data_IF_341547280254
#
_entry.id   IF_341547280254
#
_cell.length_a   1.000
_cell.length_b   1.000
_cell.length_c   1.000
_cell.angle_alpha   90.00
_cell.angle_beta   90.00
_cell.angle_gamma   90.00
#
_symmetry.space_group_name_H-M   'P 1'
#
loop_
_entity.id
_entity.type
_entity.pdbx_description
1 polymer ?
#
# COMPACT_ATOMS: atom_id res chain seq x y z
N UNK A 1 -1.34 -23.08 -12.11
CA UNK A 1 -0.92 -23.09 -10.19
C UNK A 1 -0.29 -21.84 -10.56
N UNK A 2 -0.13 -20.96 -9.02
CA UNK A 2 -0.11 -19.64 -8.72
C UNK A 2 1.17 -20.00 -8.10
N UNK A 3 2.62 -19.21 -8.81
CA UNK A 3 3.78 -19.63 -7.75
C UNK A 3 4.12 -17.76 -7.05
N UNK A 4 4.16 -18.11 -5.83
CA UNK A 4 4.14 -17.28 -4.42
C UNK A 4 5.91 -16.58 -3.83
N UNK A 5 6.17 -15.67 -4.21
CA UNK A 5 7.19 -15.30 -3.76
C UNK A 5 7.45 -14.26 -2.92
N UNK A 6 8.46 -13.32 -2.12
CA UNK A 6 8.67 -12.02 -1.55
C UNK A 6 9.76 -11.06 -2.58
N UNK A 7 9.91 -10.34 -2.64
CA UNK A 7 11.24 -9.65 -4.07
C UNK A 7 12.27 -9.96 -3.44
N UNK A 8 12.69 -10.01 -2.33
CA UNK A 8 13.85 -10.55 -2.07
C UNK A 8 14.32 -11.72 -2.54
N UNK A 9 13.15 -12.83 -2.48
CA UNK A 9 13.45 -14.02 -2.71
C UNK A 9 13.95 -13.90 -4.48
N UNK A 10 13.35 -13.72 -5.29
CA UNK A 10 13.75 -13.43 -6.34
C UNK A 10 15.24 -12.75 -7.18
N UNK A 11 15.78 -12.22 -5.74
CA UNK A 11 16.89 -10.98 -6.21
C UNK A 11 16.77 -9.36 -6.46
N UNK A 12 15.16 -8.89 -5.91
CA UNK A 12 14.86 -7.70 -5.97
C UNK A 12 16.38 -6.93 -5.43
N UNK A 13 16.44 -6.08 -6.18
CA UNK A 13 17.65 -4.76 -5.74
C UNK A 13 16.82 -4.29 -4.17
N UNK A 14 17.50 -3.84 -3.08
CA UNK A 14 17.20 -3.22 -1.95
C UNK A 14 16.12 -2.10 -1.94
N UNK A 15 16.37 -1.35 -2.73
CA UNK A 15 15.46 -0.44 -3.48
C UNK A 15 13.80 -0.90 -3.58
N UNK A 16 14.19 -1.52 -4.63
CA UNK A 16 12.65 -2.21 -5.16
C UNK A 16 11.81 -2.80 -4.36
N UNK A 17 12.70 -3.86 -3.28
CA UNK A 17 12.20 -4.18 -1.93
C UNK A 17 11.71 -3.18 -0.88
N UNK A 18 12.08 -1.98 -1.14
CA UNK A 18 11.67 -1.01 -0.26
C UNK A 18 10.61 -0.76 -0.81
N UNK A 19 10.45 -0.17 -2.53
CA UNK A 19 9.65 0.60 -2.56
C UNK A 19 8.33 -0.05 -3.08
N UNK A 20 8.23 -1.64 -2.98
CA UNK A 20 7.33 -2.49 -3.13
C UNK A 20 6.95 -2.53 -1.30
N UNK A 21 7.44 -2.73 -0.74
CA UNK A 21 6.77 -2.60 0.85
C UNK A 21 5.92 -1.84 1.11
N UNK A 22 6.79 -0.06 0.57
CA UNK A 22 5.30 0.82 1.26
C UNK A 22 4.26 0.90 0.18
N UNK A 23 4.24 0.57 -0.86
CA UNK A 23 3.20 0.08 -1.89
C UNK A 23 2.00 -0.93 -0.93
N UNK A 24 2.93 -1.82 -0.41
CA UNK A 24 2.18 -2.77 0.19
C UNK A 24 1.28 -2.29 1.10
N UNK A 25 2.08 -1.66 2.15
CA UNK A 25 1.59 -1.17 3.58
C UNK A 25 0.49 -0.26 2.99
N UNK A 26 0.60 0.73 2.26
CA UNK A 26 -0.79 1.63 1.62
C UNK A 26 -1.86 0.67 1.34
N UNK A 27 -1.68 -0.80 0.53
CA UNK A 27 -2.87 -1.00 0.29
C UNK A 27 -3.27 -1.81 1.26
N UNK A 28 -2.28 -2.33 2.13
CA UNK A 28 -2.95 -3.04 3.74
C UNK A 28 -3.66 -2.24 4.57
N UNK A 29 -3.34 -0.81 4.80
CA UNK A 29 -3.70 0.31 5.47
C UNK A 29 -4.85 0.69 5.15
N UNK A 30 -4.96 1.08 3.56
CA UNK A 30 -6.52 0.89 3.12
C UNK A 30 -7.66 0.15 3.54
N UNK A 31 -6.99 -1.20 3.28
CA UNK A 31 -8.16 -2.69 3.57
C UNK A 31 -8.23 -2.28 4.88
N UNK A 32 -7.24 -2.48 5.76
CA UNK A 32 -7.20 -2.12 7.68
C UNK A 32 -8.17 -1.49 7.62
N UNK A 33 -8.46 -0.17 7.38
CA UNK A 33 -9.47 0.86 7.69
C UNK A 33 -11.08 0.91 6.60
N UNK A 34 -11.01 -0.52 6.03
CA UNK A 34 -12.24 -0.48 5.31
C UNK A 34 -12.77 -1.41 6.38
N UNK A 35 -11.98 -2.78 6.28
CA UNK A 35 -12.62 -4.08 7.41
C UNK A 35 -12.69 -3.17 8.41
N UNK A 36 -12.31 -2.63 9.37
CA UNK A 36 -12.46 -1.88 10.93
C UNK A 36 -13.41 -1.20 10.59
N UNK A 37 -14.15 -0.42 9.69
CA UNK A 37 -15.19 0.44 9.82
C UNK A 37 -14.90 1.67 9.76
N UNK A 38 -13.68 2.58 9.18
CA UNK A 38 -13.16 3.73 9.04
C UNK A 38 -12.03 3.82 9.71
N UNK A 39 -11.37 4.61 9.51
CA UNK A 39 -10.04 5.11 10.25
C UNK A 39 -9.82 6.60 10.49
N UNK A 40 -9.45 7.00 11.68
CA UNK A 40 -9.22 8.15 11.78
C UNK A 40 -7.06 8.86 11.32
N UNK A 41 -7.26 9.01 10.62
CA UNK A 41 -5.26 8.32 10.60
C UNK A 41 -4.87 10.37 11.70
N UNK A 42 -4.07 9.71 11.75
CA UNK A 42 -2.99 10.79 12.98
C UNK A 42 -2.40 11.40 12.22
N UNK A 43 -2.86 13.21 12.42
CA UNK A 43 -1.77 13.54 11.30
C UNK A 43 -1.69 15.34 12.20
N UNK A 44 -0.41 15.43 12.37
CA UNK A 44 -0.12 17.10 12.69
C UNK A 44 -0.60 18.03 12.33
N UNK A 45 -0.98 18.91 13.21
CA UNK A 45 -1.66 19.47 14.60
C UNK A 45 -2.55 19.23 15.04
N UNK A 46 -3.43 18.78 14.41
CA UNK A 46 -4.38 18.59 14.31
C UNK A 46 -5.37 16.82 14.04
N UNK A 47 -5.99 16.89 15.11
CA UNK A 47 -7.23 15.86 15.03
C UNK A 47 -7.31 14.49 16.11
N UNK A 48 -6.29 14.53 16.85
CA UNK A 48 -6.10 13.42 17.93
C UNK A 48 -6.89 12.10 16.57
N UNK A 49 -6.20 11.87 15.68
CA UNK A 49 -6.77 10.72 15.26
C UNK A 49 -6.25 9.42 15.53
N UNK A 50 -6.73 8.20 15.70
CA UNK A 50 -7.46 7.16 16.53
C UNK A 50 -6.50 6.05 15.71
N UNK A 51 -5.81 6.38 14.70
CA UNK A 51 -4.64 5.66 13.61
C UNK A 51 -3.86 6.55 13.69
N UNK A 52 -2.42 5.70 14.05
CA UNK A 52 -1.41 5.93 13.52
C UNK A 52 -0.92 5.07 12.41
N UNK A 53 -0.20 5.49 11.38
CA UNK A 53 0.38 4.80 10.36
C UNK A 53 1.95 5.27 10.14
N UNK A 54 2.96 4.32 9.72
CA UNK A 54 4.25 4.67 10.07
C UNK A 54 5.08 5.64 8.50
N UNK A 55 4.07 6.52 8.06
CA UNK A 55 4.35 7.27 7.20
C UNK A 55 5.47 8.55 7.25
N UNK A 56 6.28 9.10 6.32
CA UNK A 56 7.30 9.18 6.22
C UNK A 56 7.15 10.72 6.60
N UNK A 57 7.50 11.02 7.52
CA UNK A 57 7.35 12.65 8.25
C UNK A 57 8.64 13.64 8.26
N UNK A 58 8.28 14.83 8.16
CA UNK A 58 9.05 15.91 8.25
C UNK A 58 10.24 15.93 9.53
N UNK A 59 9.74 15.15 10.33
CA UNK A 59 10.31 15.11 12.05
C UNK A 59 10.77 13.78 11.87
N UNK A 60 11.37 13.64 13.25
CA UNK A 60 11.80 12.32 13.71
C UNK A 60 10.79 11.20 14.28
N UNK A 61 10.72 9.88 13.21
CA UNK A 61 10.00 8.82 14.00
C UNK A 61 9.44 8.60 15.60
N UNK A 62 10.32 9.07 16.11
CA UNK A 62 10.00 8.73 17.90
C UNK A 62 9.16 10.24 18.39
N UNK A 63 9.68 11.60 17.57
CA UNK A 63 8.90 12.91 17.57
C UNK A 63 7.87 12.56 17.50
N UNK A 64 7.39 12.18 16.40
CA UNK A 64 5.89 11.29 15.57
C UNK A 64 4.87 10.83 16.60
N UNK A 65 5.77 9.61 16.81
CA UNK A 65 5.13 8.54 17.71
C UNK A 65 4.65 9.03 18.96
N UNK A 66 5.73 10.29 20.03
CA UNK A 66 5.17 10.99 21.04
C UNK A 66 4.04 11.25 20.73
N UNK A 67 4.08 12.37 19.98
CA UNK A 67 2.88 13.23 19.87
C UNK A 67 1.58 12.27 19.79
N UNK A 68 1.89 11.33 19.03
CA UNK A 68 0.54 10.18 19.09
C UNK A 68 0.26 10.04 20.37
N UNK A 69 1.40 9.54 21.12
CA UNK A 69 1.05 8.86 22.34
C UNK A 69 0.41 9.74 23.42
N UNK A 70 1.02 10.79 23.22
CA UNK A 70 0.82 12.37 24.45
C UNK A 70 -0.85 12.85 24.11
N UNK A 71 -1.32 12.70 22.56
CA UNK A 71 -2.63 13.14 22.66
C UNK A 71 -3.69 11.99 23.04
N UNK A 72 -3.70 11.09 23.07
CA UNK A 72 -4.60 9.66 23.57
C UNK A 72 -4.05 9.60 25.26
N UNK A 73 -2.89 9.78 25.89
CA UNK A 73 -2.95 9.60 26.77
C UNK A 73 -1.86 10.74 27.09
N UNK A 74 -2.88 12.14 27.74
CA UNK A 74 -2.62 13.61 27.89
C UNK A 74 -1.88 13.69 29.12
N UNK A 75 -1.29 12.57 30.26
CA UNK A 75 -0.23 12.24 31.50
C UNK A 75 1.24 12.07 30.93
N UNK A 76 1.25 11.51 29.65
CA UNK A 76 2.82 11.34 29.18
C UNK A 76 3.28 12.64 28.98
N UNK A 77 4.75 12.85 29.18
CA UNK A 77 5.52 13.90 28.63
C UNK A 77 6.16 13.56 27.36
N UNK A 78 6.05 14.31 25.92
CA UNK A 78 6.45 13.97 24.73
C UNK A 78 8.20 13.84 24.66
N UNK A 79 8.58 14.49 25.63
CA UNK A 79 10.07 14.59 25.40
C UNK A 79 10.71 13.32 26.04
N UNK A 80 9.78 13.11 27.34
CA UNK A 80 10.09 11.53 27.69
C UNK A 80 10.29 10.85 26.99
N UNK A 81 8.48 10.57 26.45
CA UNK A 81 8.79 9.60 25.32
C UNK A 81 9.72 8.97 24.27
N UNK A 82 10.13 10.57 23.42
CA UNK A 82 11.20 10.68 22.71
C UNK A 82 12.88 10.30 23.50
N UNK A 83 12.64 10.78 24.49
CA UNK A 83 13.86 10.17 25.23
C UNK A 83 13.84 8.44 25.38
N UNK A 84 12.72 8.18 25.70
CA UNK A 84 12.66 6.59 25.71
C UNK A 84 12.81 5.72 24.46
N UNK A 85 12.25 6.25 23.57
CA UNK A 85 12.21 5.55 22.20
C UNK A 85 14.13 5.75 21.70
N UNK A 86 14.18 6.87 21.44
CA UNK A 86 15.50 7.02 20.75
C UNK A 86 16.70 6.01 22.40
N UNK A 87 16.42 5.87 23.17
CA UNK A 87 17.33 5.65 23.75
C UNK A 87 16.96 4.01 23.68
N UNK A 88 16.05 3.41 22.94
CA UNK A 88 15.72 2.26 22.39
C UNK A 88 15.77 1.68 21.18
N UNK A 89 16.69 2.97 20.21
CA UNK A 89 17.43 2.62 19.12
C UNK A 89 18.35 1.68 19.42
N UNK A 90 18.83 0.80 18.13
CA UNK A 90 20.05 -0.23 18.23
C UNK A 90 21.15 0.57 18.43
N UNK A 91 22.37 0.13 18.69
CA UNK A 91 23.04 1.17 18.66
C UNK A 91 23.74 0.87 17.08
N UNK A 92 24.19 1.75 16.82
CA UNK A 92 24.29 2.81 15.26
C UNK A 92 25.64 1.44 14.74
N UNK A 93 25.28 0.61 14.07
CA UNK A 93 26.55 0.21 13.44
C UNK A 93 27.35 1.21 12.85
N UNK A 94 28.27 1.41 13.04
CA UNK A 94 29.18 2.44 12.53
C UNK A 94 29.82 2.72 11.09
N UNK A 95 29.31 1.07 10.52
CA UNK A 95 29.06 1.05 9.18
C UNK A 95 28.03 1.72 8.40
N UNK A 96 26.84 1.55 9.39
CA UNK A 96 25.60 1.81 8.89
C UNK A 96 25.18 2.91 8.50
N UNK A 97 25.07 3.88 7.55
CA UNK A 97 24.90 5.45 7.89
C UNK A 97 23.33 5.73 7.69
N UNK A 98 22.61 4.74 7.82
CA UNK A 98 21.23 5.01 8.29
C UNK A 98 20.75 4.46 9.83
N UNK A 99 21.14 5.20 10.64
CA UNK A 99 20.76 5.60 11.96
C UNK A 99 19.49 4.77 12.18
N UNK A 100 19.68 3.18 12.84
CA UNK A 100 18.54 2.39 12.49
C UNK A 100 17.54 2.64 13.74
N UNK A 101 16.44 3.33 12.61
CA UNK A 101 14.95 3.76 13.63
C UNK A 101 14.51 2.73 14.92
N UNK A 102 13.82 3.28 15.93
CA UNK A 102 13.83 2.71 16.99
C UNK A 102 12.02 2.38 16.13
N UNK A 103 11.84 0.96 15.94
CA UNK A 103 10.80 -0.07 15.57
C UNK A 103 9.53 0.81 15.39
N UNK A 104 9.38 1.63 15.30
CA UNK A 104 7.06 1.66 15.56
C UNK A 104 6.73 0.65 14.63
N UNK A 105 5.49 0.22 14.93
CA UNK A 105 4.55 -0.55 13.92
C UNK A 105 4.03 0.15 13.08
N UNK A 106 3.89 -0.67 11.69
CA UNK A 106 3.16 -0.02 10.50
C UNK A 106 1.58 0.74 10.71
N UNK A 107 0.86 -0.11 11.55
CA UNK A 107 -0.25 0.49 12.43
C UNK A 107 -0.23 0.38 14.09
N UNK A 108 -0.78 1.76 14.63
CA UNK A 108 -1.18 1.42 16.07
C UNK A 108 -2.68 1.89 15.81
N UNK A 109 -2.87 1.61 16.59
CA UNK A 109 -5.10 1.79 16.79
C UNK A 109 -5.22 2.56 18.51
N UNK A 110 -5.54 3.11 18.60
CA UNK A 110 -5.88 3.84 19.72
C UNK A 110 -7.98 4.45 19.71
N UNK A 111 -8.17 3.00 20.06
CA UNK A 111 -9.73 3.46 20.31
C UNK A 111 -10.16 3.28 21.76
N UNK A 112 -11.59 4.19 22.48
CA UNK A 112 -11.78 3.47 23.74
C UNK A 112 -11.94 2.07 23.84
N UNK A 113 -12.09 1.06 23.16
CA UNK A 113 -12.43 -0.07 23.31
C UNK A 113 -11.41 -0.92 22.24
N UNK A 114 -10.28 -0.11 21.73
CA UNK A 114 -9.25 -1.24 20.94
C UNK A 114 -8.32 -0.44 20.94
N UNK A 115 -7.01 -0.95 21.73
CA UNK A 115 -5.45 -0.53 21.68
C UNK A 115 -4.76 -1.42 20.99
N UNK A 116 -5.01 -1.38 20.03
CA UNK A 116 -3.67 -2.78 19.01
C UNK A 116 -2.51 -2.08 17.49
N UNK A 117 -1.59 -2.89 18.01
CA UNK A 117 -0.38 -2.69 16.96
C UNK A 117 -0.60 -4.19 15.96
N UNK A 118 -0.13 -3.75 14.43
CA UNK A 118 -0.19 -4.31 13.18
C UNK A 118 1.52 -3.90 12.93
N UNK A 119 2.37 -5.36 12.00
CA UNK A 119 3.28 -4.86 11.53
C UNK A 119 3.15 -5.98 10.44
N UNK A 120 4.02 -5.10 9.10
CA UNK A 120 3.66 -5.87 7.86
C UNK A 120 5.05 -6.01 7.59
N UNK A 121 5.03 -7.27 6.95
CA UNK A 121 6.16 -8.10 6.54
C UNK A 121 6.16 -9.17 5.48
N UNK A 122 7.40 -9.63 4.43
CA UNK A 122 7.39 -10.20 3.71
C UNK A 122 6.92 -11.51 4.15
N UNK A 123 6.20 -11.85 3.70
CA UNK A 123 5.93 -13.92 3.61
C UNK A 123 7.25 -14.78 3.75
N UNK A 124 8.75 -14.19 4.73
CA UNK A 124 9.76 -15.37 4.61
C UNK A 124 9.91 -15.54 6.13
N UNK A 125 10.62 -16.50 6.25
CA UNK A 125 11.21 -16.90 7.76
C UNK A 125 12.15 -15.44 8.69
N UNK A 126 12.76 -14.74 7.61
CA UNK A 126 13.13 -13.34 7.84
C UNK A 126 12.18 -11.96 8.61
N UNK A 127 11.06 -11.95 7.48
CA UNK A 127 9.95 -11.11 7.72
C UNK A 127 9.23 -11.86 9.09
N UNK A 128 9.08 -12.95 9.21
CA UNK A 128 8.36 -12.98 10.66
C UNK A 128 9.00 -12.95 11.75
N UNK A 129 10.13 -13.06 11.80
CA UNK A 129 11.51 -12.87 13.03
C UNK A 129 11.48 -11.45 12.86
N UNK A 130 11.74 -10.51 12.45
CA UNK A 130 11.70 -8.99 12.31
C UNK A 130 10.46 -8.35 12.72
N UNK A 131 9.18 -9.21 12.20
CA UNK A 131 7.99 -8.60 12.77
C UNK A 131 7.61 -8.86 14.09
N UNK A 132 8.01 -9.60 14.41
CA UNK A 132 8.15 -10.15 16.00
C UNK A 132 8.86 -9.17 16.56
N UNK A 133 10.03 -9.36 16.68
CA UNK A 133 11.05 -8.69 17.30
C UNK A 133 10.46 -6.94 17.84
N UNK A 134 9.99 -6.44 16.28
CA UNK A 134 9.39 -5.17 16.15
C UNK A 134 8.07 -4.83 17.22
N UNK A 135 7.35 -6.07 17.07
CA UNK A 135 6.22 -5.71 17.87
C UNK A 135 6.70 -5.84 19.44
N UNK A 136 7.05 -6.83 19.53
CA UNK A 136 8.14 -6.87 21.23
C UNK A 136 8.72 -5.97 21.40
N UNK A 137 9.48 -5.58 21.01
CA UNK A 137 9.99 -4.30 21.15
C UNK A 137 9.06 -2.63 21.68
N UNK A 138 8.33 -2.15 20.71
CA UNK A 138 7.45 -1.29 21.07
C UNK A 138 6.32 -1.48 21.91
N UNK A 139 6.15 -2.93 22.29
CA UNK A 139 5.23 -3.51 23.28
C UNK A 139 5.85 -3.45 24.81
N UNK A 140 6.99 -3.60 24.67
CA UNK A 140 8.09 -3.51 26.02
C UNK A 140 7.99 -1.92 25.77
N UNK A 141 7.90 -0.86 25.60
CA UNK A 141 8.44 0.36 25.88
C UNK A 141 7.25 0.93 25.96
N UNK A 142 5.75 0.49 25.35
CA UNK A 142 4.50 0.74 25.86
C UNK A 142 4.50 0.37 27.24
N UNK A 143 4.61 -1.28 27.66
CA UNK A 143 4.66 -1.16 29.33
C UNK A 143 5.37 -0.80 30.00
N UNK A 144 6.51 -0.22 29.69
CA UNK A 144 7.40 0.54 30.47
C UNK A 144 6.97 1.78 30.96
N UNK A 145 6.46 2.10 29.64
CA UNK A 145 5.34 3.84 30.01
C UNK A 145 4.14 3.65 31.11
N UNK A 146 3.20 2.63 31.13
CA UNK A 146 2.13 1.60 31.52
C UNK A 146 2.68 1.73 32.99
N UNK A 147 3.53 1.71 33.45
CA UNK A 147 4.39 2.07 34.94
C UNK A 147 3.79 3.26 35.02
N UNK A 148 4.16 4.26 34.62
CA UNK A 148 3.49 5.73 34.95
C UNK A 148 2.38 6.10 34.45
N UNK A 149 2.03 5.96 33.76
CA UNK A 149 0.53 6.04 33.06
C UNK A 149 0.02 4.96 32.55
N UNK A 150 -1.22 4.36 32.97
CA UNK A 150 -1.34 2.99 33.18
C UNK A 150 -2.19 2.63 31.88
N UNK A 151 -2.53 4.00 31.14
CA UNK A 151 -3.41 4.01 30.27
C UNK A 151 -2.71 3.29 28.52
N UNK A 152 -1.64 3.57 28.64
CA UNK A 152 -0.39 3.59 27.50
C UNK A 152 -0.41 1.67 27.14
N UNK A 153 -1.23 0.90 27.79
CA UNK A 153 -0.65 -0.50 27.71
C UNK A 153 -1.56 -0.61 25.96
N UNK A 154 -0.56 -1.24 25.06
CA UNK A 154 -0.99 -1.71 23.65
C UNK A 154 -1.39 -3.65 23.91
N UNK A 155 -1.72 -3.99 23.01
CA UNK A 155 -1.60 -5.07 22.55
C UNK A 155 -1.06 -5.71 21.39
N UNK A 156 -1.17 -6.47 20.91
CA UNK A 156 -1.01 -7.62 19.62
C UNK A 156 -2.29 -7.82 19.00
N UNK A 157 -2.38 -7.11 17.88
CA UNK A 157 -3.70 -7.10 17.19
C UNK A 157 -3.98 -8.07 16.56
N UNK A 158 -5.57 -8.16 16.61
CA UNK A 158 -6.44 -9.83 16.70
C UNK A 158 -7.66 -9.13 15.51
N UNK A 159 -8.23 -7.64 15.56
CA UNK A 159 -9.49 -7.68 14.85
C UNK A 159 -9.26 -8.11 13.50
N UNK A 160 -8.17 -7.12 12.71
CA UNK A 160 -7.52 -7.38 11.46
C UNK A 160 -6.63 -8.53 11.38
N UNK A 161 -7.35 -9.91 10.27
CA UNK A 161 -6.70 -11.03 10.04
C UNK A 161 -6.56 -10.58 8.56
N UNK A 162 -6.44 -10.27 7.82
CA UNK A 162 -6.26 -10.33 6.01
C UNK A 162 -5.92 -11.66 5.86
N UNK A 163 -6.88 -12.50 4.66
CA UNK A 163 -6.76 -13.57 4.05
C UNK A 163 -7.16 -13.05 2.44
N UNK A 164 -6.12 -12.17 1.74
CA UNK A 164 -7.21 -11.15 0.87
C UNK A 164 -5.84 -11.53 0.07
N UNK A 165 -6.55 -11.33 -1.55
CA UNK A 165 -5.44 -11.31 -2.68
C UNK A 165 -6.12 -9.89 -3.70
N UNK A 166 -5.15 -9.43 -3.75
CA UNK A 166 -5.59 -7.89 -4.48
C UNK A 166 -4.34 -8.18 -6.06
N UNK A 167 -5.44 -8.48 -7.39
CA UNK A 167 -4.98 -8.28 -8.48
C UNK A 167 -4.25 -7.20 -8.86
N UNK A 168 -2.72 -7.16 -9.15
CA UNK A 168 -1.85 -6.37 -9.24
C UNK A 168 -1.81 -5.84 -11.02
N UNK A 169 -2.01 -7.15 -11.58
CA UNK A 169 -1.90 -7.48 -12.98
C UNK A 169 -3.00 -8.39 -13.36
N UNK A 170 -3.52 -8.28 -14.77
CA UNK A 170 -4.28 -9.48 -15.24
C UNK A 170 -4.68 -8.95 -16.66
N UNK A 171 -3.62 -9.41 -17.58
CA UNK A 171 -3.63 -9.03 -19.05
C UNK A 171 -2.52 -10.61 -19.68
N UNK A 172 -2.87 -10.49 -21.12
CA UNK A 172 -2.11 -11.21 -22.00
C UNK A 172 -0.43 -11.10 -22.03
N UNK A 173 0.71 -10.90 -21.99
CA UNK A 173 1.93 -10.94 -22.47
C UNK A 173 2.29 -11.84 -23.27
N UNK A 174 2.92 -10.85 -24.86
CA UNK A 174 3.33 -11.78 -25.78
C UNK A 174 3.78 -13.13 -26.23
N UNK A 175 4.61 -12.93 -24.83
CA UNK A 175 5.57 -14.21 -25.02
C UNK A 175 4.91 -15.31 -23.64
N UNK A 176 3.93 -15.01 -22.70
CA UNK A 176 3.93 -15.58 -21.90
C UNK A 176 1.96 -16.21 -22.19
N UNK A 177 1.32 -15.71 -22.73
CA UNK A 177 -0.16 -15.56 -22.53
C UNK A 177 -0.54 -15.07 -21.62
N UNK A 178 -1.66 -15.29 -21.31
CA UNK A 178 -2.01 -14.61 -19.98
C UNK A 178 -1.54 -14.82 -18.62
N UNK A 179 -1.38 -13.36 -18.34
CA UNK A 179 -0.49 -13.87 -16.68
C UNK A 179 -0.89 -12.81 -15.43
N UNK A 180 -1.78 -13.12 -14.70
CA UNK A 180 -2.27 -12.95 -13.25
C UNK A 180 -1.13 -12.95 -12.20
N UNK A 181 -0.82 -11.46 -12.13
CA UNK A 181 0.01 -10.82 -10.67
C UNK A 181 -1.10 -10.86 -9.65
N UNK A 182 -0.96 -11.14 -8.54
CA UNK A 182 -1.74 -10.97 -7.51
C UNK A 182 -0.61 -10.97 -6.11
N UNK A 183 -1.08 -9.86 -5.36
CA UNK A 183 -0.45 -9.62 -3.93
C UNK A 183 -1.29 -10.11 -2.92
N UNK A 184 -0.60 -10.72 -2.40
CA UNK A 184 -1.29 -11.85 -1.33
C UNK A 184 -1.13 -11.31 0.28
N UNK A 185 -2.16 -10.72 0.84
CA UNK A 185 -1.83 -10.52 2.27
C UNK A 185 -2.59 -11.31 3.12
N UNK A 186 -1.26 -11.66 4.25
CA UNK A 186 -2.46 -13.24 5.18
C UNK A 186 -1.79 -12.69 6.68
N UNK A 187 -2.84 -12.47 7.47
CA UNK A 187 -2.44 -12.25 9.50
C UNK A 187 -1.81 -13.50 9.63
N UNK A 188 -0.79 -13.57 10.09
CA UNK A 188 0.00 -14.77 10.92
C UNK A 188 0.17 -14.73 12.35
N UNK A 189 -1.22 -15.19 13.49
CA UNK A 189 -1.11 -14.96 14.54
C UNK A 189 -1.35 -13.74 14.73
N UNK A 190 -0.87 -13.28 16.25
CA UNK A 190 -1.35 -11.22 16.87
C UNK A 190 -0.67 -10.81 16.17
N UNK A 191 -0.92 -9.90 15.68
CA UNK A 191 -0.52 -8.61 15.21
C UNK A 191 0.52 -8.33 14.13
N UNK A 192 0.63 -9.71 13.40
CA UNK A 192 1.88 -9.87 12.40
C UNK A 192 0.85 -9.94 10.35
N UNK A 193 1.45 -9.20 9.69
CA UNK A 193 0.26 -9.23 8.43
C UNK A 193 1.93 -9.73 7.82
N UNK A 194 1.73 -10.91 6.51
CA UNK A 194 2.49 -11.43 6.06
C UNK A 194 2.05 -10.95 4.51
N UNK A 195 2.92 -10.28 3.70
CA UNK A 195 2.56 -10.47 2.40
C UNK A 195 3.83 -11.23 0.97
N UNK A 196 3.23 -11.40 0.01
CA UNK A 196 3.66 -12.54 -0.89
C UNK A 196 3.13 -11.56 -1.98
N UNK A 197 3.91 -12.17 -3.45
CA UNK A 197 3.01 -11.52 -4.82
C UNK A 197 3.04 -13.34 -5.65
N UNK A 198 2.29 -13.56 -5.94
CA UNK A 198 1.53 -14.83 -6.86
C UNK A 198 1.46 -14.18 -7.95
N UNK A 199 2.12 -15.17 -9.02
CA UNK A 199 2.05 -15.12 -10.35
C UNK A 199 0.93 -16.32 -10.78
N UNK A 200 0.04 -16.56 -11.54
CA UNK A 200 -1.10 -17.39 -11.84
C UNK A 200 -0.29 -17.46 -13.38
N UNK A 201 -0.22 -18.61 -13.76
CA UNK A 201 0.04 -18.89 -15.87
C UNK A 201 0.19 -19.84 -15.87
N UNK A 202 0.07 -20.34 -17.19
CA UNK A 202 0.14 -21.48 -17.76
C UNK A 202 1.44 -22.36 -17.97
N UNK A 203 2.64 -21.43 -17.90
CA UNK A 203 3.75 -21.97 -18.01
C UNK A 203 4.29 -22.47 -16.91
N UNK A 204 5.46 -23.84 -17.14
CA UNK A 204 6.31 -24.33 -16.59
C UNK A 204 7.67 -23.67 -15.23
N UNK A 205 7.76 -24.51 -14.19
CA UNK A 205 8.35 -24.18 -13.20
C UNK A 205 9.50 -23.16 -13.45
N UNK A 206 10.38 -23.21 -14.19
CA UNK A 206 11.74 -22.87 -15.11
C UNK A 206 11.10 -21.15 -15.50
N UNK A 207 10.61 -21.52 -16.65
CA UNK A 207 10.26 -20.43 -17.45
C UNK A 207 9.11 -19.20 -16.59
N UNK A 208 8.67 -19.62 -15.67
CA UNK A 208 7.59 -19.09 -14.43
C UNK A 208 8.64 -18.44 -13.89
N UNK A 209 9.51 -18.61 -13.42
CA UNK A 209 10.59 -17.40 -12.53
C UNK A 209 10.84 -16.73 -13.57
N UNK A 210 11.34 -16.84 -14.62
CA UNK A 210 11.90 -16.17 -15.68
C UNK A 210 10.85 -14.92 -15.83
N UNK A 211 9.62 -15.46 -16.53
CA UNK A 211 8.81 -14.60 -16.87
C UNK A 211 8.34 -13.48 -15.40
N UNK A 212 8.24 -14.38 -14.13
CA UNK A 212 8.13 -13.66 -12.84
C UNK A 212 8.82 -12.33 -12.66
N UNK A 213 10.16 -12.68 -12.89
CA UNK A 213 11.44 -11.59 -12.79
C UNK A 213 10.90 -10.50 -14.18
N UNK A 214 10.64 -10.77 -15.11
CA UNK A 214 10.17 -9.78 -16.27
C UNK A 214 8.85 -8.91 -15.99
N UNK A 215 8.22 -10.30 -15.04
CA UNK A 215 6.44 -9.42 -14.87
C UNK A 215 6.86 -8.20 -13.96
N UNK A 216 7.51 -8.37 -13.09
CA UNK A 216 8.09 -7.83 -11.43
C UNK A 216 8.78 -6.50 -11.87
N UNK A 217 9.76 -7.02 -12.80
CA UNK A 217 10.94 -5.46 -13.61
C UNK A 217 9.45 -4.74 -14.52
N UNK A 218 8.96 -5.27 -15.10
CA UNK A 218 8.26 -4.42 -16.01
C UNK A 218 6.81 -3.88 -15.75
N UNK A 219 6.00 -4.52 -14.34
CA UNK A 219 5.48 -3.75 -13.00
C UNK A 219 6.31 -2.84 -12.22
N UNK A 220 7.18 -2.85 -12.05
CA UNK A 220 7.91 -1.91 -11.55
C UNK A 220 8.44 -0.86 -12.50
N UNK A 221 8.77 -1.18 -13.70
CA UNK A 221 8.87 0.00 -14.43
C UNK A 221 7.97 0.53 -15.24
N UNK A 222 6.62 -0.01 -14.89
CA UNK A 222 5.07 1.04 -14.92
C UNK A 222 4.44 1.33 -14.13
N UNK A 223 5.13 0.99 -12.96
CA UNK A 223 4.62 1.74 -11.73
C UNK A 223 5.66 2.86 -11.52
N UNK A 224 7.09 3.04 -11.88
CA UNK A 224 8.20 3.84 -12.18
C UNK A 224 7.50 4.70 -13.67
N UNK A 225 7.29 4.42 -15.19
CA UNK A 225 6.56 5.12 -15.92
C UNK A 225 5.94 6.19 -15.61
N UNK A 226 4.71 5.39 -15.32
CA UNK A 226 3.45 6.66 -14.47
C UNK A 226 3.64 7.76 -13.73
N UNK A 227 4.08 7.98 -12.62
CA UNK A 227 4.91 8.88 -12.37
C UNK A 227 5.46 10.05 -13.05
N UNK A 228 6.30 9.13 -14.19
CA UNK A 228 6.85 10.10 -15.01
C UNK A 228 6.72 10.52 -16.35
N UNK A 229 5.16 10.00 -16.47
CA UNK A 229 4.61 10.96 -17.82
C UNK A 229 3.14 11.12 -17.30
N UNK A 230 2.88 12.25 -17.71
CA UNK A 230 1.33 12.50 -18.29
C UNK A 230 0.52 12.14 -19.43
N UNK A 231 0.63 10.91 -19.67
CA UNK A 231 0.48 10.28 -20.75
C UNK A 231 -0.81 11.16 -21.22
N UNK A 232 -1.12 10.84 -22.70
CA UNK A 232 -2.33 11.37 -23.03
C UNK A 232 -3.54 10.76 -22.46
N UNK A 233 -4.81 10.84 -21.56
CA UNK A 233 -5.91 10.22 -21.86
C UNK A 233 -6.24 9.28 -23.10
N UNK A 234 -6.43 8.31 -23.15
CA UNK A 234 -7.12 7.76 -24.32
C UNK A 234 -6.46 6.39 -24.45
N UNK A 235 -5.43 5.65 -23.84
CA UNK A 235 -4.92 4.18 -24.23
C UNK A 235 -5.96 3.34 -23.46
N UNK A 236 -6.79 2.53 -23.79
CA UNK A 236 -7.36 1.09 -22.95
C UNK A 236 -6.20 0.94 -21.94
N UNK A 237 -6.14 1.34 -21.07
CA UNK A 237 -5.44 0.74 -19.44
C UNK A 237 -5.92 -0.90 -19.34
N UNK A 238 -5.37 -1.85 -19.70
CA UNK A 238 -5.53 -2.93 -18.78
C UNK A 238 -5.99 -2.71 -17.39
N UNK A 239 -7.35 -2.79 -17.75
CA UNK A 239 -7.54 -2.74 -16.09
C UNK A 239 -7.22 -2.98 -15.34
N UNK A 240 -5.97 -2.92 -13.93
CA UNK A 240 -6.07 -3.34 -12.85
C UNK A 240 -7.45 -3.92 -12.57
N UNK A 241 -7.83 -5.56 -12.55
CA UNK A 241 -9.23 -6.06 -12.31
C UNK A 241 -8.80 -6.27 -10.71
N UNK A 242 -9.10 -5.07 -9.64
CA UNK A 242 -9.57 -4.97 -8.97
C UNK A 242 -10.94 -5.68 -8.55
N UNK A 243 -10.94 -7.04 -7.89
CA UNK A 243 -12.30 -7.25 -7.25
C UNK A 243 -12.80 -6.39 -6.26
N UNK A 244 -13.36 -5.50 -7.00
CA UNK A 244 -14.36 -4.13 -5.71
C UNK A 244 -14.79 -4.72 -4.58
N UNK A 245 -14.12 -3.94 -3.55
CA UNK A 245 -14.37 -4.79 -2.16
C UNK A 245 -15.59 -4.10 -2.10
N UNK A 246 -16.77 -3.74 -3.06
CA UNK A 246 -18.23 -3.51 -3.00
C UNK A 246 -19.02 -4.36 -3.34
N UNK A 247 -19.89 -4.40 -2.11
CA UNK A 247 -20.60 -5.73 -2.77
C UNK A 247 -21.90 -5.30 -2.48
N UNK A 248 -22.62 -4.04 -2.20
CA UNK A 248 -23.73 -3.70 -2.35
C UNK A 248 -23.85 -2.35 -3.36
N UNK A 249 -24.67 -1.53 -3.62
CA UNK A 249 -24.68 -0.56 -4.12
C UNK A 249 -24.54 0.99 -3.01
N UNK A 250 -24.06 1.76 -3.43
CA UNK A 250 -24.26 3.41 -2.36
C UNK A 250 -24.92 4.27 -3.02
N UNK A 251 -25.30 4.98 -2.85
CA UNK A 251 -26.21 6.20 -2.86
C UNK A 251 -27.47 6.17 -3.24
N UNK A 252 -28.14 6.85 -4.22
CA UNK A 252 -29.42 6.77 -4.11
C UNK A 252 -30.24 5.54 -4.91
N UNK A 253 -31.25 5.35 -3.77
CA UNK A 253 -31.69 4.33 -4.32
C UNK A 253 -31.32 2.86 -3.78
N UNK A 254 -30.02 2.87 -3.45
CA UNK A 254 -28.97 1.84 -3.54
C UNK A 254 -29.24 1.14 -1.69
N UNK A 255 -29.16 0.08 -1.46
CA UNK A 255 -29.05 -0.47 -0.15
C UNK A 255 -27.80 -0.05 1.27
N UNK A 256 -26.91 0.85 0.10
CA UNK A 256 -26.07 1.57 1.30
C UNK A 256 -25.67 1.03 2.80
N UNK A 257 -24.89 -0.03 2.61
CA UNK A 257 -24.68 -1.32 3.57
C UNK A 257 -23.34 -0.23 4.15
N UNK A 258 -23.26 0.19 5.69
CA UNK A 258 -22.50 0.99 6.20
C UNK A 258 -20.98 0.78 5.68
N UNK A 259 -21.01 -0.24 5.37
CA UNK A 259 -19.31 -0.75 5.14
C UNK A 259 -19.06 -0.34 3.67
N UNK A 260 -20.14 -0.37 2.29
CA UNK A 260 -19.30 -0.12 1.22
C UNK A 260 -19.81 1.40 1.25
N UNK A 261 -20.51 1.85 2.08
CA UNK A 261 -20.59 3.17 2.22
C UNK A 261 -19.60 3.96 2.36
N UNK A 262 -18.57 3.83 3.05
CA UNK A 262 -17.47 4.08 3.83
C UNK A 262 -16.39 3.96 2.72
N UNK A 263 -16.52 2.77 2.32
CA UNK A 263 -15.50 2.37 1.12
C UNK A 263 -15.46 3.30 -0.41
N UNK A 264 -17.17 3.64 -1.10
CA UNK A 264 -17.01 4.78 -1.68
C UNK A 264 -16.89 6.12 -1.12
N UNK A 265 -16.87 7.09 0.14
CA UNK A 265 -16.89 7.92 1.01
C UNK A 265 -15.34 8.07 0.60
N UNK A 266 -14.15 6.95 1.31
CA UNK A 266 -13.32 6.55 0.67
C UNK A 266 -12.23 7.43 -0.49
N UNK A 267 -13.04 6.45 -1.35
CA UNK A 267 -12.46 6.75 -2.78
C UNK A 267 -12.81 7.97 -3.54
N UNK A 268 -14.27 8.67 -2.86
CA UNK A 268 -14.46 10.43 -3.43
C UNK A 268 -13.44 10.93 -2.33
N UNK A 269 -13.54 11.04 -1.35
CA UNK A 269 -12.11 11.76 -0.82
C UNK A 269 -10.75 12.20 -1.45
N UNK A 270 -10.67 11.02 -2.07
CA UNK A 270 -9.23 10.75 -2.77
C UNK A 270 -9.47 11.76 -4.13
N UNK A 271 -10.61 11.46 -4.84
CA UNK A 271 -10.61 12.10 -6.26
C UNK A 271 -10.80 13.53 -5.73
N UNK A 272 -11.75 13.59 -4.76
CA UNK A 272 -11.60 15.31 -4.23
C UNK A 272 -10.39 16.06 -3.70
N UNK A 273 -9.79 15.36 -2.94
CA UNK A 273 -8.01 15.64 -2.80
C UNK A 273 -7.81 16.07 -4.28
N UNK A 274 -7.49 15.11 -5.05
CA UNK A 274 -6.93 15.36 -6.59
C UNK A 274 -7.51 16.83 -7.05
N UNK A 275 -8.78 17.05 -7.03
CA UNK A 275 -9.62 18.43 -7.39
C UNK A 275 -9.59 19.29 -6.48
N UNK A 276 -8.45 19.15 -5.86
CA UNK A 276 -8.47 20.60 -4.18
C UNK A 276 -9.91 20.78 -3.60
N UNK A 277 -10.97 20.00 -3.57
CA UNK A 277 -12.07 19.85 -2.99
C UNK A 277 -12.06 19.61 -1.60
N UNK A 278 -12.79 20.30 -0.65
CA UNK A 278 -12.99 19.60 0.78
C UNK A 278 -13.74 18.12 0.80
N UNK A 279 -12.83 17.60 1.78
CA UNK A 279 -13.42 15.49 1.73
C UNK A 279 -14.46 16.09 2.88
N UNK A 280 -15.91 14.89 2.35
CA UNK A 280 -16.45 14.64 3.51
C UNK A 280 -16.51 13.72 4.28
N UNK A 281 -17.44 13.49 4.88
CA UNK A 281 -17.30 12.47 6.36
C UNK A 281 -16.69 11.19 5.80
N UNK A 282 -16.21 10.58 6.24
CA UNK A 282 -16.27 8.73 6.03
C UNK A 282 -17.08 7.88 7.43
N UNK A 283 -18.42 8.08 7.55
CA UNK A 283 -19.17 7.83 8.37
C UNK A 283 -20.15 6.56 8.12
N UNK A 284 -20.10 6.05 7.31
CA UNK A 284 -20.67 4.93 6.52
C UNK A 284 -22.69 5.17 6.48
N UNK A 285 -22.82 6.35 6.05
CA UNK A 285 -24.07 6.98 6.04
C UNK A 285 -24.24 7.63 5.03
N UNK A 286 -25.55 7.77 3.98
CA UNK A 286 -25.60 8.00 2.97
C UNK A 286 -26.38 9.57 3.19
N UNK A 287 -25.71 10.45 3.34
CA UNK A 287 -26.12 11.75 3.56
C UNK A 287 -26.02 12.41 2.23
N UNK A 288 -26.98 13.73 2.32
CA UNK A 288 -26.70 14.87 1.24
C UNK A 288 -25.21 15.43 0.72
N UNK A 289 -23.65 15.41 1.49
CA UNK A 289 -22.68 15.46 1.19
C UNK A 289 -22.15 14.15 0.19
N UNK A 290 -22.75 13.05 0.86
CA UNK A 290 -21.98 11.94 -0.05
C UNK A 290 -22.83 11.58 -1.33
N UNK A 291 -23.77 12.29 -1.51
CA UNK A 291 -24.56 12.03 -2.33
C UNK A 291 -24.27 13.36 -3.82
N UNK A 292 -23.98 14.71 -3.19
CA UNK A 292 -23.39 15.28 -3.76
C UNK A 292 -22.16 15.02 -4.28
N UNK A 293 -21.12 14.49 -3.62
CA UNK A 293 -19.73 14.01 -4.20
C UNK A 293 -20.08 12.94 -4.87
N UNK A 294 -21.03 12.00 -5.24
CA UNK A 294 -21.40 11.47 -6.07
C UNK A 294 -21.64 11.51 -7.32
N UNK A 295 -22.77 12.57 -7.27
CA UNK A 295 -23.00 13.37 -8.89
C UNK A 295 -21.77 14.06 -9.04
N UNK A 296 -21.44 15.15 -8.13
CA UNK A 296 -19.81 15.43 -8.57
C UNK A 296 -19.10 14.66 -9.61
N UNK A 297 -18.18 13.64 -8.38
CA UNK A 297 -17.99 12.58 -9.86
C UNK A 297 -18.31 12.18 -11.04
N UNK A 298 -19.30 11.46 -10.54
CA UNK A 298 -19.85 11.11 -11.81
C UNK A 298 -20.24 12.29 -12.98
N UNK A 299 -20.52 13.16 -12.49
CA UNK A 299 -20.52 14.71 -13.71
C UNK A 299 -18.72 14.71 -14.30
N UNK A 300 -17.68 14.81 -13.67
CA UNK A 300 -16.30 14.98 -14.04
C UNK A 300 -16.32 13.83 -14.79
N UNK A 301 -16.81 12.73 -14.33
CA UNK A 301 -15.78 11.49 -14.76
C UNK A 301 -16.77 10.31 -15.96
N UNK A 302 -17.59 10.49 -15.68
CA UNK A 302 -18.61 9.47 -15.97
C UNK A 302 -19.73 9.39 -16.73
N UNK A 303 -19.54 11.31 -16.76
CA UNK A 303 -20.72 11.47 -17.91
C UNK A 303 -22.62 11.30 -17.57
N UNK A 304 -22.46 9.82 -16.57
CA UNK A 304 -23.74 9.29 -15.95
C UNK A 304 -23.66 9.93 -14.11
N UNK A 305 -24.87 10.57 -14.24
CA UNK A 305 -25.20 11.04 -13.40
C UNK A 305 -26.76 10.81 -12.44
N UNK A 306 -26.34 10.07 -11.94
CA UNK A 306 -27.64 9.59 -11.24
C UNK A 306 -27.71 8.94 -9.76
N UNK A 307 -26.58 9.74 -8.97
CA UNK A 307 -26.08 9.57 -7.65
C UNK A 307 -26.17 8.17 -7.12
N UNK A 308 -25.51 7.57 -7.80
CA UNK A 308 -26.02 5.98 -7.57
C UNK A 308 -24.60 5.25 -7.73
N UNK A 309 -23.51 4.33 -6.86
CA UNK A 309 -22.63 3.92 -7.10
C UNK A 309 -22.17 2.38 -7.06
N UNK A 310 -22.94 1.61 -8.32
CA UNK A 310 -23.25 0.55 -8.36
C UNK A 310 -21.94 -0.69 -8.26
N UNK A 311 -22.19 -2.16 -7.97
CA UNK A 311 -21.04 -3.26 -8.00
C UNK A 311 -20.54 -3.32 -9.62
N UNK A 312 -19.05 -2.95 -9.67
CA UNK A 312 -19.29 -3.44 -11.20
C UNK A 312 -19.08 -2.50 -12.16
N UNK A 313 -20.27 -1.26 -11.64
CA UNK A 313 -20.68 -0.49 -12.17
C UNK A 313 -19.66 0.74 -12.36
N UNK A 314 -19.61 1.43 -13.73
CA UNK A 314 -18.78 2.99 -14.25
C UNK A 314 -18.05 3.42 -13.26
N UNK A 315 -19.20 4.14 -12.10
CA UNK A 315 -18.62 5.23 -11.33
C UNK A 315 -17.47 4.19 -10.27
N UNK A 316 -18.07 3.32 -10.34
CA UNK A 316 -16.61 2.32 -9.45
C UNK A 316 -15.46 2.11 -10.07
N UNK A 317 -15.75 1.59 -11.25
CA UNK A 317 -14.29 1.10 -11.47
C UNK A 317 -13.87 2.49 -11.91
N UNK A 318 -14.37 3.62 -11.93
CA UNK A 318 -13.32 4.92 -12.33
C UNK A 318 -12.30 5.60 -10.99
N UNK A 319 -13.59 5.47 -9.86
CA UNK A 319 -12.99 5.66 -8.23
C UNK A 319 -11.65 5.08 -8.01
N UNK A 320 -12.24 3.64 -8.19
CA UNK A 320 -10.95 2.45 -8.14
C UNK A 320 -9.72 2.89 -9.07
N UNK A 321 -9.61 3.35 -10.24
CA UNK A 321 -8.97 3.01 -11.04
C UNK A 321 -8.10 4.75 -10.74
N UNK A 322 -9.15 5.98 -10.31
CA UNK A 322 -8.64 7.06 -10.07
C UNK A 322 -7.74 6.93 -8.59
N UNK A 323 -7.94 6.06 -7.76
CA UNK A 323 -7.39 6.01 -6.32
C UNK A 323 -5.87 4.94 -6.54
N UNK A 324 -6.45 4.08 -7.61
CA UNK A 324 -4.95 3.09 -7.59
C UNK A 324 -3.81 4.08 -8.42
N UNK A 325 -4.67 5.17 -9.58
CA UNK A 325 -3.67 6.09 -10.23
C UNK A 325 -3.16 7.10 -9.33
N UNK A 326 -3.66 7.67 -8.72
CA UNK A 326 -2.96 8.49 -7.15
C UNK A 326 -2.05 8.10 -6.21
N UNK A 327 -2.31 6.55 -5.86
CA UNK A 327 -1.25 5.40 -5.37
C UNK A 327 -0.08 5.34 -6.10
N UNK A 328 -0.16 5.46 -7.44
CA UNK A 328 0.86 5.22 -8.27
C UNK A 328 1.88 6.37 -8.79
N UNK A 329 1.05 7.89 -8.03
CA UNK A 329 1.62 9.11 -8.29
C UNK A 329 2.60 9.45 -6.54
N UNK A 330 2.00 9.08 -5.71
CA UNK A 330 2.33 9.34 -4.41
C UNK A 330 3.89 8.71 -4.21
N UNK A 331 4.07 7.28 -5.39
CA UNK A 331 5.77 6.97 -4.89
C UNK A 331 6.03 7.89 -6.04
N UNK A 332 7.42 8.39 -5.39
CA UNK A 332 8.08 9.73 -5.56
C UNK A 332 8.86 9.92 -6.82
N UNK A 333 9.63 10.21 -7.34
CA UNK A 333 10.48 9.60 -8.80
C UNK A 333 12.27 10.41 -9.03
N UNK A 334 12.30 11.35 -7.73
CA UNK A 334 13.61 11.28 -6.90
C UNK A 334 14.28 10.13 -6.83
N UNK A 335 13.61 8.85 -6.50
CA UNK A 335 14.47 8.02 -6.11
C UNK A 335 15.22 7.55 -7.35
N UNK A 336 14.67 7.99 -8.49
CA UNK A 336 14.83 6.40 -9.80
C UNK A 336 16.39 6.32 -10.48
N UNK A 337 17.13 7.22 -10.10
CA UNK A 337 18.58 7.71 -10.92
C UNK A 337 19.76 6.75 -10.64
N UNK A 338 18.52 5.75 -9.99
CA UNK A 338 19.75 3.97 -9.92
C UNK A 338 19.39 2.39 -10.39
N UNK A 339 18.82 2.67 -10.94
CA UNK A 339 17.99 1.31 -11.93
C UNK A 339 19.40 0.66 -12.49
N UNK A 340 20.13 -0.51 -12.41
CA UNK A 340 20.37 -1.26 -13.27
C UNK A 340 19.38 -2.17 -13.91
N UNK A 341 19.57 -2.49 -15.10
CA UNK A 341 18.58 -3.99 -15.72
C UNK A 341 19.48 -4.69 -15.73
N UNK A 342 20.98 -4.67 -15.63
CA UNK A 342 21.55 -5.79 -15.62
C UNK A 342 21.54 -6.89 -14.62
N UNK A 343 21.30 -6.05 -13.72
CA UNK A 343 21.41 -6.56 -11.57
C UNK A 343 20.25 -7.68 -12.27
N UNK A 344 19.25 -7.21 -12.96
CA UNK A 344 17.89 -8.53 -12.99
C UNK A 344 18.03 -9.67 -13.95
N UNK A 345 18.70 -9.47 -14.86
CA UNK A 345 19.18 -10.77 -15.62
C UNK A 345 20.07 -11.63 -14.90
N UNK A 346 20.98 -11.38 -14.21
CA UNK A 346 22.07 -11.77 -13.33
C UNK A 346 23.37 -12.14 -14.52
N UNK A 347 23.51 -11.44 -15.50
CA UNK A 347 24.14 -11.52 -16.21
C UNK A 347 25.50 -10.15 -15.94
N UNK A 348 26.73 -11.09 -15.80
CA UNK A 348 27.72 -9.66 -15.17
C UNK A 348 27.24 -8.50 -17.13
N UNK A 349 27.85 -7.66 -16.61
CA UNK A 349 27.85 -6.38 -17.46
C UNK A 349 28.29 -7.14 -18.95
N UNK A 350 28.10 -7.62 -19.82
CA UNK A 350 28.88 -8.16 -20.71
C UNK A 350 29.59 -7.27 -22.21
N UNK A 351 30.91 -7.08 -21.74
CA UNK A 351 31.81 -7.01 -23.30
C UNK A 351 31.75 -7.49 -23.78
N UNK A 352 31.15 -8.92 -24.32
CA UNK A 352 30.54 -9.57 -25.32
C UNK A 352 29.43 -9.68 -25.87
N UNK A 353 29.36 -9.61 -27.07
CA UNK A 353 28.05 -9.36 -27.96
C UNK A 353 27.53 -10.97 -27.79
N UNK A 354 26.49 -10.63 -26.93
CA UNK A 354 25.04 -11.35 -26.75
C UNK A 354 24.67 -11.67 -28.38
N UNK A 355 24.17 -13.09 -28.79
CA UNK A 355 23.37 -13.55 -29.94
C UNK A 355 22.18 -13.20 -29.71
N UNK A 356 21.26 -12.34 -30.55
CA UNK A 356 20.03 -12.69 -29.63
C UNK A 356 19.50 -11.18 -29.03
N UNK A 357 19.37 -9.96 -29.32
CA UNK A 357 18.98 -8.61 -29.03
C UNK A 357 17.89 -8.59 -27.96
N UNK A 358 18.00 -8.46 -27.02
CA UNK A 358 16.93 -8.63 -26.11
C UNK A 358 16.56 -6.76 -25.92
N UNK A 359 17.19 -5.91 -26.44
CA UNK A 359 17.15 -4.25 -26.32
C UNK A 359 16.64 -4.67 -27.94
N UNK A 360 16.64 -5.34 -29.04
CA UNK A 360 15.57 -4.93 -30.14
C UNK A 360 14.17 -6.21 -29.67
N UNK A 361 14.33 -6.74 -28.96
CA UNK A 361 12.54 -7.06 -27.71
C UNK A 361 11.85 -6.11 -27.37
N UNK A 362 12.86 -5.79 -26.77
CA UNK A 362 12.29 -4.18 -26.25
C UNK A 362 12.18 -3.28 -26.69
N UNK A 363 12.36 -2.86 -27.85
CA UNK A 363 12.74 -1.57 -28.79
C UNK A 363 11.77 -2.15 -29.33
N UNK A 364 11.31 -3.62 -29.98
CA UNK A 364 10.00 -3.81 -30.53
C UNK A 364 8.75 -3.47 -30.25
N UNK A 365 8.88 -4.19 -28.74
CA UNK A 365 8.01 -3.87 -27.70
C UNK A 365 7.85 -1.98 -27.84
N UNK A 366 8.86 -1.43 -27.52
CA UNK A 366 8.24 0.17 -28.03
C UNK A 366 7.60 0.20 -29.03
N UNK A 367 7.89 -0.05 -30.08
CA UNK A 367 7.49 0.65 -30.92
C UNK A 367 6.35 -0.13 -32.00
N UNK A 368 5.82 -1.41 -30.92
CA UNK A 368 4.81 -1.57 -31.56
C UNK A 368 3.36 -0.69 -30.50
N UNK A 369 3.97 -0.38 -29.31
CA UNK A 369 3.17 0.23 -28.05
C UNK A 369 2.51 1.53 -29.04
N UNK A 370 3.92 2.16 -29.71
CA UNK A 370 3.64 3.62 -30.29
C UNK A 370 2.70 3.40 -31.84
N UNK A 371 3.15 2.27 -32.02
CA UNK A 371 2.52 2.31 -33.86
C UNK A 371 1.11 2.16 -34.04
N UNK A 372 0.36 2.09 -32.45
CA UNK A 372 -1.11 1.58 -31.80
C UNK A 372 -1.79 2.38 -30.57
N UNK A 373 -0.68 3.83 -30.96
CA UNK A 373 -1.32 4.95 -30.06
C UNK A 373 -1.51 5.98 -31.42
#
# INVERSE_FOLDING_TARGET
MAVCFTPGQVGASGRIVQEYSAYVETVVQEHYCLKTGGCFKFTRPSNGGTEFFDEPTKTTRCRFLGEFLKAHHPGLDVDFVVQACEARKKAVDPDDEDDEPFPVPDIITHRPTRKEVYEIKPRNAAGRKDAKDKLDRFLGMTDFLSATVPTTRYQRGTLYRPDESFVLYDAPITVFGQVKVVLHVVGEGQGVILHEICVESLLTSPEAKLAIKIVLGILFLVLLRRGLRGAPVGAPTPALAWSSPLEQGVGRNRPNAPRDVRYVQVMLNESRRLDGVAAIGVDGLVGPETIGAVEDFQTAVTGIVDGAVDVGGPAINALERSHADALVAAMTLSDVDGFDLSALTGYPPVDEELPGDVNAIAQEYIDTVHARA
#
